data_IF_271421188053
#
_entry.id   IF_271421188053
#
_cell.length_a   1.000
_cell.length_b   1.000
_cell.length_c   1.000
_cell.angle_alpha   90.00
_cell.angle_beta   90.00
_cell.angle_gamma   90.00
#
_symmetry.space_group_name_H-M   'P 1'
#
loop_
_entity.id
_entity.type
_entity.pdbx_description
1 polymer ?
#
# COMPACT_ATOMS: atom_id res chain seq x y z
N UNK A 1 -19.08 15.42 3.22
CA UNK A 1 -19.72 14.51 2.60
C UNK A 1 -20.90 14.29 3.97
N UNK A 2 -22.25 13.68 3.97
CA UNK A 2 -23.18 13.50 4.86
C UNK A 2 -22.57 12.27 5.92
N UNK A 3 -21.84 11.67 5.28
CA UNK A 3 -21.40 10.47 6.42
C UNK A 3 -20.39 11.37 7.72
N UNK A 4 -19.36 11.87 7.04
CA UNK A 4 -18.62 12.59 8.15
C UNK A 4 -19.13 13.53 9.23
N UNK A 5 -19.89 14.37 8.56
CA UNK A 5 -20.73 15.18 9.68
C UNK A 5 -21.97 14.34 10.64
N UNK A 6 -22.58 12.71 10.27
CA UNK A 6 -22.75 12.04 11.01
C UNK A 6 -22.13 11.17 12.46
N UNK A 7 -20.87 11.19 11.94
CA UNK A 7 -19.81 10.52 12.51
C UNK A 7 -19.34 12.01 13.68
N UNK A 8 -19.00 12.87 13.12
CA UNK A 8 -18.75 13.70 14.26
C UNK A 8 -19.97 13.73 15.42
N UNK A 9 -20.98 13.78 15.14
CA UNK A 9 -22.58 14.10 16.04
C UNK A 9 -22.60 12.74 17.05
N UNK A 10 -22.16 11.73 16.49
CA UNK A 10 -22.75 10.08 17.16
C UNK A 10 -20.88 9.26 17.30
N UNK A 11 -20.46 9.75 18.33
CA UNK A 11 -18.84 9.32 18.91
C UNK A 11 -18.86 8.10 19.05
N UNK A 12 -20.33 7.55 19.34
CA UNK A 12 -20.26 6.19 20.14
C UNK A 12 -21.52 5.12 19.40
N UNK A 13 -21.21 5.31 18.14
CA UNK A 13 -22.23 4.65 16.79
C UNK A 13 -21.13 3.34 16.72
N UNK A 14 -21.82 2.38 16.31
CA UNK A 14 -20.95 0.97 16.01
C UNK A 14 -19.86 1.19 14.65
N UNK A 15 -20.38 2.13 13.99
CA UNK A 15 -19.60 2.43 12.67
C UNK A 15 -18.55 3.50 12.82
N UNK A 16 -18.94 4.17 14.03
CA UNK A 16 -17.68 4.99 14.47
C UNK A 16 -16.38 4.10 14.94
N UNK A 17 -16.88 3.02 15.68
CA UNK A 17 -15.67 2.26 16.70
C UNK A 17 -15.06 1.63 15.44
N UNK A 18 -15.61 0.78 14.24
CA UNK A 18 -15.74 -0.19 13.34
C UNK A 18 -14.41 0.12 12.58
N UNK A 19 -14.83 1.78 12.08
CA UNK A 19 -13.59 2.55 11.71
C UNK A 19 -12.28 2.67 12.70
N UNK A 20 -12.66 3.36 14.02
CA UNK A 20 -11.43 3.24 14.44
C UNK A 20 -10.59 2.31 14.75
N UNK A 21 -11.37 1.20 14.83
CA UNK A 21 -10.34 -0.44 14.80
C UNK A 21 -9.49 -0.30 13.92
N UNK A 22 -10.34 -0.48 12.57
CA UNK A 22 -10.04 -0.77 11.11
C UNK A 22 -8.40 0.32 10.63
N UNK A 23 -8.82 1.77 11.13
CA UNK A 23 -7.51 2.10 11.20
C UNK A 23 -6.34 1.77 12.24
N UNK A 24 -6.56 1.26 13.18
CA UNK A 24 -5.25 0.63 14.24
C UNK A 24 -5.22 -0.61 13.62
N UNK A 25 -6.20 -1.37 13.31
CA UNK A 25 -5.41 -2.91 12.56
C UNK A 25 -4.62 -2.90 11.00
N UNK A 26 -4.86 -1.64 10.54
CA UNK A 26 -4.36 -1.47 9.52
C UNK A 26 -3.24 -0.08 9.31
N UNK A 27 -2.91 0.10 10.50
CA UNK A 27 -1.67 0.98 10.69
C UNK A 27 -0.37 0.96 9.73
N UNK A 28 -0.21 -0.47 9.84
CA UNK A 28 0.95 -0.99 9.03
C UNK A 28 0.93 -1.02 7.80
N UNK A 29 0.38 -0.48 7.01
CA UNK A 29 0.26 -0.30 5.56
C UNK A 29 -0.56 0.95 5.00
N UNK A 30 -1.48 1.02 5.64
CA UNK A 30 -2.41 2.11 5.65
C UNK A 30 -1.87 3.57 5.03
N UNK A 31 -1.33 4.28 6.60
CA UNK A 31 -1.15 5.36 6.43
C UNK A 31 0.04 5.41 5.05
N UNK A 32 1.19 4.43 4.67
CA UNK A 32 1.99 4.83 3.38
C UNK A 32 0.88 4.88 2.32
N UNK A 33 0.24 3.91 2.20
CA UNK A 33 -0.43 3.76 1.02
C UNK A 33 -1.75 4.68 0.80
N UNK A 34 -2.22 5.79 1.97
CA UNK A 34 -3.14 6.85 1.52
C UNK A 34 -1.68 8.27 1.27
N UNK A 35 -0.89 8.13 1.93
CA UNK A 35 0.13 9.32 1.85
C UNK A 35 0.12 9.16 0.32
N UNK A 36 0.92 8.07 0.09
CA UNK A 36 1.72 7.80 -1.35
C UNK A 36 0.48 7.96 -2.53
N UNK A 37 -0.72 7.49 -2.52
CA UNK A 37 -1.63 8.06 -3.32
C UNK A 37 -2.34 9.68 -3.56
N UNK A 38 -2.24 10.19 -2.17
CA UNK A 38 -2.82 11.37 -1.97
C UNK A 38 -1.35 12.70 -2.64
N UNK A 39 0.12 12.15 -2.45
CA UNK A 39 0.99 13.09 -3.29
C UNK A 39 1.00 12.59 -4.50
N UNK A 40 0.81 11.40 -5.19
CA UNK A 40 0.79 10.94 -6.15
C UNK A 40 0.12 12.08 -7.00
N UNK A 41 -1.31 12.25 -6.40
CA UNK A 41 -2.30 12.62 -7.40
C UNK A 41 -2.19 14.71 -7.22
N UNK A 42 -1.34 15.04 -5.92
CA UNK A 42 -0.77 16.35 -5.97
C UNK A 42 0.75 16.65 -7.00
N UNK A 43 0.69 15.75 -7.06
CA UNK A 43 2.39 15.59 -8.16
C UNK A 43 2.05 15.18 -9.56
N UNK A 44 0.79 15.73 -10.01
CA UNK A 44 -0.17 15.09 -11.76
C UNK A 44 0.70 13.58 -11.49
N UNK A 45 0.61 12.81 -10.96
CA UNK A 45 0.96 11.16 -11.46
C UNK A 45 2.60 11.04 -11.60
N UNK A 46 3.33 11.94 -11.49
CA UNK A 46 4.87 11.98 -11.80
C UNK A 46 5.10 10.69 -10.82
N UNK A 47 6.06 9.78 -11.38
CA UNK A 47 6.98 8.77 -10.77
C UNK A 47 7.53 9.65 -9.16
N UNK A 48 7.24 8.78 -8.04
CA UNK A 48 7.88 9.50 -6.70
C UNK A 48 9.12 9.70 -6.85
N UNK A 49 9.77 8.88 -7.92
CA UNK A 49 11.66 9.33 -7.14
C UNK A 49 11.86 10.69 -7.69
N UNK A 50 10.54 11.10 -8.97
CA UNK A 50 11.27 12.57 -9.47
C UNK A 50 10.15 13.61 -8.06
N UNK A 51 9.51 13.42 -7.19
CA UNK A 51 8.98 14.12 -6.53
C UNK A 51 10.08 15.06 -5.27
N UNK A 52 9.86 16.21 -4.88
CA UNK A 52 10.92 17.15 -3.74
C UNK A 52 11.66 16.20 -2.81
N UNK A 53 12.96 16.44 -2.69
CA UNK A 53 14.01 15.54 -2.14
C UNK A 53 13.32 14.79 -0.97
N UNK A 54 12.85 15.72 0.24
CA UNK A 54 12.40 14.93 1.58
C UNK A 54 11.21 14.34 1.10
N UNK A 55 10.33 14.30 0.64
CA UNK A 55 9.19 13.73 0.08
C UNK A 55 9.95 12.50 -0.65
N UNK A 56 10.55 12.60 -1.83
CA UNK A 56 11.09 11.31 -2.67
C UNK A 56 11.80 10.07 -1.34
N UNK A 57 12.23 10.72 -0.39
CA UNK A 57 13.49 10.05 0.64
C UNK A 57 12.16 9.60 1.90
N UNK A 58 10.61 10.00 2.14
CA UNK A 58 10.31 9.83 3.08
C UNK A 58 10.57 10.60 4.22
N UNK A 59 11.37 11.67 4.18
CA UNK A 59 11.64 12.61 5.37
C UNK A 59 10.32 12.91 6.49
N UNK A 60 10.35 11.98 7.45
CA UNK A 60 9.09 12.47 8.48
C UNK A 60 8.34 13.64 8.34
N UNK A 61 9.60 14.82 8.73
CA UNK A 61 9.04 16.03 8.46
C UNK A 61 8.31 16.68 7.01
N UNK A 62 8.86 16.43 5.74
CA UNK A 62 8.60 16.88 4.79
C UNK A 62 7.19 16.21 4.44
N UNK A 63 7.23 14.62 5.02
CA UNK A 63 6.07 13.85 4.58
C UNK A 63 4.77 14.68 5.81
N UNK A 64 5.19 14.58 6.91
CA UNK A 64 3.91 15.88 7.88
C UNK A 64 3.66 16.95 7.53
N UNK A 65 4.37 17.92 6.38
CA UNK A 65 4.11 19.02 6.06
C UNK A 65 3.13 18.51 4.89
N UNK A 66 3.84 17.69 3.97
CA UNK A 66 3.07 17.73 2.97
C UNK A 66 1.46 17.11 2.88
N UNK A 67 1.51 16.06 3.87
CA UNK A 67 -0.19 15.75 4.70
C UNK A 67 -0.82 16.31 4.68
N UNK A 68 -0.69 17.70 5.84
CA UNK A 68 -1.27 18.65 6.09
C UNK A 68 -1.92 19.68 4.77
N UNK A 69 -0.99 19.90 4.06
CA UNK A 69 -2.12 20.02 2.67
C UNK A 69 -2.99 19.73 1.91
N UNK A 70 -2.46 18.08 2.33
CA UNK A 70 -3.75 17.11 1.83
C UNK A 70 -4.65 16.36 2.25
N UNK A 71 -4.92 17.02 3.42
CA UNK A 71 -5.24 16.73 4.43
C UNK A 71 -7.17 15.84 4.04
N UNK A 72 -7.61 16.60 3.36
CA UNK A 72 -9.03 16.19 2.95
C UNK A 72 -9.27 14.94 2.06
N UNK A 73 -7.88 14.50 1.22
CA UNK A 73 -7.63 13.43 0.13
C UNK A 73 -7.75 12.55 1.03
N UNK A 74 -6.42 12.46 2.06
CA UNK A 74 -5.85 11.33 3.19
C UNK A 74 -7.57 10.92 4.01
N UNK A 75 -8.27 11.59 4.43
CA UNK A 75 -9.46 11.58 5.31
C UNK A 75 -10.44 10.63 4.27
N UNK A 76 -11.07 10.80 2.57
CA UNK A 76 -11.34 10.18 2.02
C UNK A 76 -10.80 9.17 1.30
N UNK A 77 -9.50 9.00 1.48
CA UNK A 77 -8.59 7.50 1.04
C UNK A 77 -9.07 6.71 1.79
N UNK A 78 -7.88 6.95 3.46
CA UNK A 78 -8.60 6.12 3.94
C UNK A 78 -10.18 5.65 4.83
N UNK A 79 -11.19 6.49 4.58
CA UNK A 79 -12.46 6.17 4.44
C UNK A 79 -13.10 4.92 3.16
N UNK A 80 -12.38 5.22 1.88
CA UNK A 80 -12.43 4.32 1.41
C UNK A 80 -11.99 2.99 1.05
N UNK A 81 -10.90 3.04 2.29
CA UNK A 81 -10.29 1.44 2.60
C UNK A 81 -11.00 0.88 3.40
N UNK A 82 -11.49 1.90 4.34
CA UNK A 82 -12.32 1.00 5.19
C UNK A 82 -13.85 0.68 4.39
N UNK A 83 -14.40 1.34 4.11
CA UNK A 83 -15.78 0.88 2.91
C UNK A 83 -15.44 -0.45 1.92
N UNK A 84 -14.21 -0.82 1.25
CA UNK A 84 -13.40 -1.51 1.01
C UNK A 84 -13.62 -2.95 1.58
N UNK A 85 -12.42 -2.79 2.80
CA UNK A 85 -12.93 -3.55 3.83
C UNK A 85 -13.99 -4.31 4.21
N UNK A 86 -14.71 -3.15 4.72
CA UNK A 86 -16.47 -4.15 5.08
C UNK A 86 -16.71 -4.62 4.04
N UNK A 87 -16.87 -4.19 2.91
CA UNK A 87 -17.81 -4.83 1.50
C UNK A 87 -16.52 -6.45 1.31
N UNK A 88 -15.60 -6.31 1.49
CA UNK A 88 -14.39 -7.53 1.41
C UNK A 88 -14.84 -8.33 2.50
N UNK A 89 -15.23 -7.82 3.37
CA UNK A 89 -15.57 -9.00 4.59
C UNK A 89 -17.24 -9.66 4.23
N UNK A 90 -18.03 -8.90 4.21
CA UNK A 90 -19.32 -9.11 3.73
C UNK A 90 -19.12 -10.35 2.38
N UNK A 91 -18.41 -10.24 1.48
CA UNK A 91 -18.53 -10.59 0.66
C UNK A 91 -18.24 -12.04 0.80
N UNK A 92 -16.92 -12.18 1.41
CA UNK A 92 -16.14 -13.56 2.42
C UNK A 92 -17.68 -14.29 2.90
N UNK A 93 -18.22 -13.73 3.86
CA UNK A 93 -19.08 -14.40 4.73
C UNK A 93 -20.08 -15.00 3.64
N UNK A 94 -20.35 -13.82 2.75
CA UNK A 94 -21.36 -14.50 2.08
C UNK A 94 -20.99 -15.62 1.31
N UNK A 95 -19.68 -16.07 0.74
CA UNK A 95 -19.17 -16.80 -0.23
C UNK A 95 -18.92 -18.59 1.00
N UNK A 96 -18.25 -18.11 2.03
CA UNK A 96 -18.45 -18.83 3.32
C UNK A 96 -19.84 -19.90 3.59
N UNK A 97 -20.71 -19.03 3.71
CA UNK A 97 -22.15 -19.45 3.62
C UNK A 97 -22.33 -20.38 2.57
N UNK A 98 -21.71 -20.59 1.61
CA UNK A 98 -22.37 -21.15 0.15
C UNK A 98 -21.21 -21.99 -0.14
N UNK A 99 -20.43 -22.56 0.69
CA UNK A 99 -19.49 -23.19 0.42
C UNK A 99 -18.47 -23.19 -0.77
N UNK A 100 -18.12 -21.58 -1.24
CA UNK A 100 -17.42 -21.51 -2.15
C UNK A 100 -16.00 -20.59 -1.32
N UNK A 101 -15.16 -20.91 -1.27
CA UNK A 101 -13.56 -21.09 -1.14
C UNK A 101 -13.28 -19.87 -1.94
N UNK A 102 -12.82 -18.61 -1.68
CA UNK A 102 -11.80 -17.82 -2.25
C UNK A 102 -10.46 -18.28 -2.16
N UNK A 103 -9.62 -18.35 -3.58
CA UNK A 103 -8.46 -18.77 -3.55
C UNK A 103 -7.88 -17.20 -4.46
N UNK A 104 -7.11 -16.67 -3.46
CA UNK A 104 -6.16 -15.66 -3.79
C UNK A 104 -4.85 -16.01 -3.79
N UNK A 105 -4.45 -14.80 -4.88
CA UNK A 105 -2.76 -14.83 -4.89
C UNK A 105 -1.77 -13.49 -4.13
N UNK A 106 -0.89 -13.48 -3.94
CA UNK A 106 0.05 -12.62 -3.55
C UNK A 106 1.16 -12.63 -4.41
N UNK A 107 1.03 -11.17 -5.01
CA UNK A 107 2.23 -11.41 -5.66
C UNK A 107 3.88 -11.00 -5.66
N UNK A 108 4.87 -12.24 -5.60
CA UNK A 108 5.96 -12.00 -5.79
C UNK A 108 6.59 -11.10 -5.79
N UNK A 109 6.67 -9.99 -6.77
CA UNK A 109 7.16 -8.56 -7.02
C UNK A 109 5.60 -7.71 -6.70
N UNK A 110 6.31 -5.91 -6.46
CA UNK A 110 5.40 -4.86 -5.88
C UNK A 110 5.99 -4.03 -7.20
N UNK A 111 5.24 -3.08 -7.77
CA UNK A 111 5.40 -2.35 -8.59
C UNK A 111 6.51 -1.18 -8.31
N UNK A 112 7.12 -0.93 -9.09
CA UNK A 112 8.36 0.37 -9.12
C UNK A 112 6.87 1.76 -8.25
N UNK A 113 6.60 2.00 -8.74
CA UNK A 113 5.03 3.40 -8.45
C UNK A 113 3.98 2.53 -7.28
N UNK A 114 5.07 2.19 -6.55
CA UNK A 114 4.04 1.56 -4.60
C UNK A 114 4.22 2.59 -3.93
N UNK A 115 2.89 2.01 -2.68
CA UNK A 115 3.50 3.01 -1.45
C UNK A 115 4.48 1.92 -0.88
N UNK A 116 4.56 0.15 -0.73
CA UNK A 116 5.68 0.01 -0.60
C UNK A 116 7.49 0.17 -1.30
N UNK A 117 7.33 0.31 -2.35
CA UNK A 117 9.16 0.51 -2.77
C UNK A 117 9.00 1.92 -2.00
N UNK A 118 8.00 3.26 -2.12
CA UNK A 118 8.70 4.78 -1.67
C UNK A 118 8.61 4.04 -0.65
N UNK A 119 7.80 3.62 0.82
CA UNK A 119 8.08 3.86 1.89
C UNK A 119 9.32 2.99 2.28
N UNK A 120 9.69 2.13 1.97
CA UNK A 120 10.51 0.87 2.17
C UNK A 120 11.71 0.81 1.50
N UNK A 121 12.08 2.21 0.83
CA UNK A 121 13.17 2.06 -0.57
C UNK A 121 14.63 1.20 0.01
N UNK A 122 14.97 1.20 1.42
CA UNK A 122 16.14 -0.29 1.83
C UNK A 122 15.68 -1.77 1.68
N UNK A 123 14.35 -1.66 1.23
CA UNK A 123 14.12 -3.29 1.31
C UNK A 123 14.36 -3.82 -0.34
N UNK A 124 14.66 -2.70 -1.37
CA UNK A 124 14.86 -2.88 -2.09
C UNK A 124 16.17 -2.78 -3.49
N UNK A 125 16.94 -3.30 -3.97
CA UNK A 125 17.54 -3.39 -4.25
C UNK A 125 17.91 -1.22 -6.05
N UNK A 126 17.74 -0.24 -4.88
CA UNK A 126 17.78 0.95 -5.64
C UNK A 126 18.65 1.60 -5.50
N UNK A 127 19.08 2.79 -6.75
CA UNK A 127 20.28 3.47 -6.91
C UNK A 127 19.77 4.47 -5.67
N UNK A 128 20.67 5.59 -5.45
CA UNK A 128 20.36 7.19 -4.77
C UNK A 128 19.87 7.60 -5.32
N UNK A 129 19.03 7.91 -6.80
CA UNK A 129 17.99 8.57 -7.55
C UNK A 129 16.69 7.83 -7.20
N UNK A 130 16.86 6.44 -6.46
CA UNK A 130 15.44 5.43 -6.35
C UNK A 130 15.06 5.00 -7.52
N UNK A 131 15.92 4.46 -8.47
CA UNK A 131 15.65 3.66 -10.00
C UNK A 131 16.53 2.50 -9.24
N UNK A 132 15.27 1.57 -9.89
CA UNK A 132 15.59 0.06 -9.65
C UNK A 132 17.10 0.04 -10.24
N UNK A 133 18.67 -0.74 -9.65
CA UNK A 133 19.45 -1.26 -9.84
C UNK A 133 19.60 -2.33 -10.70
N UNK A 134 18.54 -3.14 -10.22
CA UNK A 134 17.83 -4.55 -11.12
C UNK A 134 16.58 -4.42 -11.44
N UNK A 135 16.08 -5.20 -12.26
CA UNK A 135 14.62 -5.43 -12.59
C UNK A 135 14.65 -6.89 -13.25
N UNK A 136 13.10 -7.09 -12.30
CA UNK A 136 13.07 -8.11 -12.51
C UNK A 136 12.57 -8.77 -14.17
N UNK A 137 12.37 -10.28 -14.62
CA UNK A 137 11.84 -10.40 -16.01
C UNK A 137 12.25 -12.46 -15.82
N UNK A 138 11.66 -12.85 -16.57
CA UNK A 138 11.82 -14.10 -16.97
C UNK A 138 12.26 -14.32 -18.41
N UNK A 139 13.01 -15.34 -18.22
CA UNK A 139 13.75 -15.98 -19.95
C UNK A 139 12.72 -16.34 -20.86
N UNK A 140 13.08 -16.29 -22.19
CA UNK A 140 12.02 -17.34 -22.84
C UNK A 140 11.81 -18.24 -22.43
N UNK A 141 10.28 -18.68 -22.65
CA UNK A 141 9.21 -19.66 -22.22
C UNK A 141 8.27 -20.34 -23.21
N UNK A 142 7.61 -20.96 -23.25
CA UNK A 142 6.28 -21.69 -24.11
C UNK A 142 5.49 -20.45 -24.69
N UNK A 143 5.59 -19.52 -23.66
CA UNK A 143 4.47 -18.62 -23.64
C UNK A 143 4.62 -17.56 -24.55
N UNK A 144 6.03 -17.18 -24.20
CA UNK A 144 7.39 -16.13 -24.96
C UNK A 144 8.25 -15.79 -25.16
N UNK A 145 8.64 -16.52 -26.62
CA UNK A 145 9.61 -16.79 -27.28
C UNK A 145 10.70 -15.21 -27.10
N UNK A 146 10.61 -14.54 -26.39
CA UNK A 146 11.61 -13.55 -26.31
C UNK A 146 11.79 -13.28 -24.94
N UNK A 147 11.04 -13.79 -24.22
CA UNK A 147 11.04 -13.88 -22.63
C UNK A 147 10.03 -12.99 -22.19
N UNK A 148 9.96 -11.84 -21.09
CA UNK A 148 9.15 -10.80 -20.47
C UNK A 148 10.12 -10.11 -19.37
N UNK A 149 10.58 -9.01 -19.58
CA UNK A 149 10.54 -7.79 -19.01
C UNK A 149 9.53 -7.05 -17.58
N UNK A 150 9.63 -7.47 -16.54
CA UNK A 150 8.26 -6.67 -15.58
C UNK A 150 9.00 -5.51 -15.07
N UNK A 151 9.81 -5.37 -14.91
CA UNK A 151 10.32 -4.00 -14.50
C UNK A 151 10.54 -3.64 -13.44
N UNK A 152 9.96 -4.97 -11.84
CA UNK A 152 9.79 -4.52 -10.82
C UNK A 152 11.06 -4.32 -10.68
N UNK A 153 11.18 -3.83 -9.52
CA UNK A 153 12.67 -3.73 -8.58
C UNK A 153 12.80 -4.81 -7.60
N UNK A 154 13.81 -5.55 -7.61
CA UNK A 154 14.81 -6.72 -7.08
C UNK A 154 14.18 -6.35 -5.67
N UNK A 155 14.60 -7.43 -4.37
CA UNK A 155 14.81 -7.15 -3.26
C UNK A 155 15.93 -7.31 -2.66
N UNK A 156 16.70 -5.97 -1.59
CA UNK A 156 17.51 -6.48 -0.93
C UNK A 156 17.93 -7.60 0.03
N UNK A 157 17.98 -8.40 -0.06
CA UNK A 157 18.03 -9.74 0.88
C UNK A 157 18.73 -9.58 1.79
N UNK A 158 19.93 -8.90 1.69
CA UNK A 158 20.57 -8.68 3.17
C UNK A 158 19.80 -8.35 3.91
N UNK A 159 19.12 -7.07 3.59
CA UNK A 159 18.45 -5.80 4.36
C UNK A 159 17.17 -6.88 5.07
N UNK A 160 16.48 -7.35 4.21
CA UNK A 160 15.43 -8.02 4.74
C UNK A 160 15.59 -8.88 5.54
N UNK A 161 16.85 -9.71 5.13
CA UNK A 161 17.31 -10.27 6.69
C UNK A 161 17.21 -10.16 7.91
N UNK A 162 17.87 -8.62 8.07
CA UNK A 162 18.45 -7.60 8.98
C UNK A 162 17.08 -7.52 9.87
N UNK A 163 16.34 -7.11 8.77
CA UNK A 163 14.46 -6.70 9.74
C UNK A 163 13.74 -8.15 9.60
N UNK A 164 14.58 -9.29 9.72
CA UNK A 164 13.88 -10.61 10.05
C UNK A 164 12.20 -11.03 8.95
N UNK A 165 12.44 -10.11 8.09
CA UNK A 165 11.38 -10.46 7.19
C UNK A 165 10.11 -9.97 7.57
N UNK A 166 10.29 -9.05 8.20
CA UNK A 166 8.95 -8.15 8.64
C UNK A 166 8.11 -7.83 7.89
N UNK A 167 8.32 -7.32 6.98
CA UNK A 167 7.43 -6.74 5.59
C UNK A 167 6.90 -8.18 4.71
N UNK A 168 7.28 -9.06 4.86
CA UNK A 168 6.93 -10.27 3.74
C UNK A 168 5.77 -10.99 5.36
N UNK A 169 6.02 -10.96 6.58
CA UNK A 169 5.31 -11.13 7.34
C UNK A 169 4.03 -10.86 7.64
N UNK A 170 4.29 -9.52 7.12
CA UNK A 170 2.95 -8.27 7.66
C UNK A 170 1.95 -8.60 5.87
N UNK A 171 2.41 -9.15 5.46
CA UNK A 171 2.12 -9.17 3.79
C UNK A 171 1.34 -10.71 3.79
N UNK A 172 2.08 -11.80 4.37
CA UNK A 172 1.29 -13.23 4.84
C UNK A 172 -0.01 -12.85 5.48
N UNK A 173 0.24 -12.02 6.70
CA UNK A 173 -0.83 -12.07 7.90
C UNK A 173 -1.81 -11.38 7.31
N UNK A 174 -1.67 -10.38 6.14
CA UNK A 174 -2.84 -9.65 5.51
C UNK A 174 -3.72 -10.05 4.43
N UNK A 175 -2.79 -11.33 3.89
CA UNK A 175 -3.69 -12.08 3.03
C UNK A 175 -4.12 -13.44 3.64
N UNK A 176 -4.03 -13.88 4.84
CA UNK A 176 -4.22 -14.86 5.31
C UNK A 176 -5.82 -14.89 6.07
N UNK A 177 -5.91 -12.98 7.02
CA UNK A 177 -7.24 -12.59 7.42
C UNK A 177 -7.95 -12.41 6.26
#
# INVERSE_FOLDING_TARGET
STFFRQVETDQDSAGVRAYGDFLRDSSYWLENYVRFQAFRSAFDKRPWNTWPEGIRECEPRACDRMAREVADELIELRFRQFVFNCQWHELREYADQRGVMLFGDMPIYVHMESSDVWAHQDLFDLDEAGQPVTVTGVPPDYFSAEGQLWGNPQYNWPRMRETRFEWWLQRFQSAAG
#
